data_IF_671931970398
#
_entry.id   IF_671931970398
#
_cell.length_a   1.000
_cell.length_b   1.000
_cell.length_c   1.000
_cell.angle_alpha   90.00
_cell.angle_beta   90.00
_cell.angle_gamma   90.00
#
_symmetry.space_group_name_H-M   'P 1'
#
loop_
_entity.id
_entity.type
_entity.pdbx_description
1 polymer ?
#
# COMPACT_ATOMS: atom_id res chain seq x y z
N UNK A 1 -9.84 -21.67 -13.28
CA UNK A 1 -9.86 -20.83 -12.53
C UNK A 1 -10.22 -19.34 -12.73
N UNK A 2 -11.04 -18.61 -12.76
CA UNK A 2 -11.28 -17.32 -13.23
C UNK A 2 -10.18 -16.52 -12.03
N UNK A 3 -9.98 -14.82 -12.57
CA UNK A 3 -9.16 -14.42 -11.23
C UNK A 3 -9.55 -14.45 -10.18
N UNK A 4 -11.28 -13.72 -9.87
CA UNK A 4 -12.14 -14.12 -9.01
C UNK A 4 -11.80 -15.41 -7.48
N UNK A 5 -12.01 -16.59 -8.33
CA UNK A 5 -11.83 -17.65 -8.17
C UNK A 5 -10.56 -17.93 -7.14
N UNK A 6 -9.78 -17.40 -7.61
CA UNK A 6 -8.11 -17.14 -7.27
C UNK A 6 -7.70 -16.33 -6.37
N UNK A 7 -8.31 -15.46 -6.61
CA UNK A 7 -8.41 -14.41 -5.30
C UNK A 7 -8.78 -14.70 -4.30
N UNK A 8 -10.01 -15.38 -3.78
CA UNK A 8 -10.62 -16.20 -2.65
C UNK A 8 -9.83 -17.41 -2.58
N UNK A 9 -9.55 -18.12 -3.26
CA UNK A 9 -8.30 -19.07 -2.74
C UNK A 9 -7.21 -18.64 -2.07
N UNK A 10 -6.71 -17.26 -2.55
CA UNK A 10 -5.41 -16.71 -2.28
C UNK A 10 -5.97 -16.64 -0.62
N UNK A 11 -6.85 -15.66 -0.60
CA UNK A 11 -7.53 -15.10 0.52
C UNK A 11 -7.76 -16.31 1.50
N UNK A 12 -8.54 -17.56 1.34
CA UNK A 12 -8.36 -18.73 2.21
C UNK A 12 -6.66 -19.39 2.68
N UNK A 13 -6.03 -19.41 1.52
CA UNK A 13 -4.78 -19.81 2.07
C UNK A 13 -3.97 -18.85 3.20
N UNK A 14 -4.17 -17.39 2.94
CA UNK A 14 -3.58 -16.50 3.55
C UNK A 14 -4.13 -16.93 4.95
N UNK A 15 -5.60 -16.66 5.38
CA UNK A 15 -6.33 -16.73 6.46
C UNK A 15 -5.81 -17.69 7.24
N UNK A 16 -5.76 -19.00 6.56
CA UNK A 16 -5.50 -20.36 7.11
C UNK A 16 -4.18 -20.66 7.85
N UNK A 17 -2.86 -19.77 7.01
CA UNK A 17 -1.65 -19.43 7.21
C UNK A 17 -1.43 -18.82 9.14
N UNK A 18 -2.23 -17.56 8.87
CA UNK A 18 -2.02 -16.74 9.87
C UNK A 18 -2.54 -17.28 11.15
N UNK A 19 -3.71 -18.03 10.92
CA UNK A 19 -4.72 -18.63 12.32
C UNK A 19 -3.49 -19.87 12.79
N UNK A 20 -2.54 -20.44 11.75
CA UNK A 20 -1.51 -21.60 12.56
C UNK A 20 -0.23 -20.90 12.57
N UNK A 21 0.25 -20.02 12.42
CA UNK A 21 1.53 -19.52 11.82
C UNK A 21 2.34 -19.42 13.33
N UNK A 22 3.07 -20.16 13.74
CA UNK A 22 3.97 -19.86 15.19
C UNK A 22 3.84 -18.02 15.61
N UNK A 23 2.99 -17.58 16.44
CA UNK A 23 3.75 -16.53 17.30
C UNK A 23 5.26 -16.80 17.49
N UNK A 24 5.62 -15.81 16.63
CA UNK A 24 7.31 -15.57 16.89
C UNK A 24 7.32 -15.18 18.55
N UNK A 25 7.99 -16.44 19.58
CA UNK A 25 7.47 -15.24 20.93
C UNK A 25 8.94 -15.04 21.13
N UNK A 26 8.92 -13.69 20.60
CA UNK A 26 9.91 -12.61 20.86
C UNK A 26 9.36 -11.45 21.94
N UNK A 27 9.79 -11.55 23.32
CA UNK A 27 9.91 -10.76 23.78
C UNK A 27 9.52 -9.41 23.49
N UNK A 28 8.27 -8.55 23.72
CA UNK A 28 7.98 -7.17 23.56
C UNK A 28 7.52 -6.27 21.99
N UNK A 29 7.58 -7.23 21.02
CA UNK A 29 7.41 -6.90 20.40
C UNK A 29 5.84 -6.64 19.07
N UNK A 30 5.42 -6.33 18.49
CA UNK A 30 3.77 -6.11 17.80
C UNK A 30 3.91 -7.56 17.65
N UNK A 31 2.65 -8.07 17.41
CA UNK A 31 2.63 -9.66 16.40
C UNK A 31 1.61 -9.15 15.26
N UNK A 32 1.65 -10.22 14.25
CA UNK A 32 0.97 -9.98 13.66
C UNK A 32 -0.38 -10.79 12.95
N UNK A 33 -1.84 -10.84 13.47
CA UNK A 33 -3.13 -11.07 13.81
C UNK A 33 -3.54 -11.07 12.01
N UNK A 34 -4.05 -11.95 11.87
CA UNK A 34 -5.57 -12.07 10.57
C UNK A 34 -7.20 -11.46 11.31
N UNK A 35 -7.22 -10.53 10.67
CA UNK A 35 -8.47 -9.69 10.64
C UNK A 35 -9.82 -10.77 9.79
N UNK A 36 -10.33 -11.40 10.89
CA UNK A 36 -11.48 -12.43 10.53
C UNK A 36 -13.20 -11.50 9.90
N UNK A 37 -12.88 -10.22 10.31
CA UNK A 37 -13.97 -9.52 9.43
C UNK A 37 -13.82 -9.29 8.14
N UNK A 38 -12.02 -9.20 7.46
CA UNK A 38 -12.13 -9.12 5.96
C UNK A 38 -12.53 -10.21 5.07
N UNK A 39 -13.20 -11.26 5.63
CA UNK A 39 -13.46 -12.32 5.25
C UNK A 39 -12.96 -12.79 3.71
N UNK A 40 -13.54 -12.08 2.78
CA UNK A 40 -13.02 -12.31 1.53
C UNK A 40 -12.17 -11.22 0.51
N UNK A 41 -11.71 -10.15 1.66
CA UNK A 41 -10.70 -9.12 0.83
C UNK A 41 -9.35 -8.71 1.61
N UNK A 42 -8.50 -8.85 0.85
CA UNK A 42 -7.39 -8.35 1.48
C UNK A 42 -6.84 -7.20 1.88
N UNK A 43 -7.70 -6.12 1.54
CA UNK A 43 -7.85 -4.53 0.92
C UNK A 43 -8.48 -4.05 1.97
N UNK A 44 -7.70 -3.48 3.31
CA UNK A 44 -8.16 -2.69 4.62
C UNK A 44 -7.77 -0.87 4.60
N UNK A 45 -8.17 -0.64 2.94
CA UNK A 45 -7.63 0.62 2.73
C UNK A 45 -8.89 1.43 2.79
N UNK A 46 -8.81 2.91 3.80
CA UNK A 46 -10.23 3.52 3.46
C UNK A 46 -10.67 3.88 1.98
N UNK A 47 -9.59 4.04 1.64
CA UNK A 47 -9.84 4.18 -0.48
C UNK A 47 -9.95 2.57 -0.83
N UNK A 48 -11.28 2.47 -1.05
CA UNK A 48 -11.50 0.86 -1.49
C UNK A 48 -11.08 0.52 -2.95
N UNK A 49 -10.46 0.08 -2.83
CA UNK A 49 -9.84 0.20 -4.60
C UNK A 49 -9.23 -1.06 -4.74
N UNK A 50 -10.48 -2.36 -5.53
CA UNK A 50 -10.22 -3.44 -5.54
C UNK A 50 -10.71 -4.61 -6.87
N UNK A 51 -9.96 -3.26 -7.77
CA UNK A 51 -10.16 -3.80 -9.28
C UNK A 51 -9.26 -5.46 -9.49
N UNK A 52 -9.76 -6.85 -10.02
CA UNK A 52 -8.89 -7.37 -10.03
C UNK A 52 -8.33 -7.48 -11.67
N UNK A 53 -8.82 -6.36 -12.22
CA UNK A 53 -8.24 -6.17 -13.68
C UNK A 53 -7.90 -4.51 -13.46
N UNK A 54 -7.38 -4.52 -12.45
CA UNK A 54 -6.38 -2.76 -12.18
C UNK A 54 -4.89 -3.35 -12.63
N UNK A 55 -5.23 -2.29 -13.60
CA UNK A 55 -3.27 -1.57 -14.37
C UNK A 55 -2.74 -1.07 -13.27
N UNK A 56 -2.95 -0.32 -12.16
CA UNK A 56 -2.28 -0.04 -11.06
C UNK A 56 -2.35 -0.53 -9.38
N UNK A 57 -1.49 -0.84 -9.08
CA UNK A 57 -1.56 -1.28 -8.20
C UNK A 57 -0.37 -0.62 -6.88
N UNK A 58 -1.26 0.07 -5.95
CA UNK A 58 -0.55 0.85 -4.98
C UNK A 58 -0.48 -0.57 -3.46
N UNK A 59 0.68 -0.57 -3.12
CA UNK A 59 1.36 -1.16 -2.19
C UNK A 59 1.58 -0.12 -1.13
N UNK A 60 0.88 -0.14 0.44
CA UNK A 60 1.71 -0.36 1.25
C UNK A 60 1.96 -1.20 2.24
N UNK A 61 2.59 -0.73 3.48
CA UNK A 61 3.75 -1.54 4.19
C UNK A 61 3.05 -3.04 5.02
N UNK A 62 2.17 -2.38 6.18
CA UNK A 62 1.27 -3.31 6.99
C UNK A 62 0.04 -2.75 7.31
N UNK A 63 -0.62 -3.14 7.73
CA UNK A 63 -1.89 -2.83 8.56
C UNK A 63 -1.54 -2.36 10.03
N UNK A 64 -2.44 -1.30 10.65
CA UNK A 64 -2.41 -0.81 11.58
C UNK A 64 -3.49 -1.66 12.42
N UNK A 65 -3.41 -1.65 13.80
CA UNK A 65 -4.67 -2.20 14.59
C UNK A 65 -6.10 -2.07 13.69
N UNK A 66 -7.03 -2.82 13.31
CA UNK A 66 -8.32 -2.21 13.19
C UNK A 66 -9.49 -2.32 14.43
N UNK A 67 -8.67 -2.76 15.55
CA UNK A 67 -9.45 -2.82 16.63
C UNK A 67 -9.50 -1.80 17.53
N UNK A 68 -8.74 -0.52 17.34
CA UNK A 68 -8.08 0.35 17.87
C UNK A 68 -9.71 1.32 18.29
N UNK A 69 -9.74 2.56 19.12
CA UNK A 69 -10.89 3.53 19.06
C UNK A 69 -10.83 4.28 17.56
N UNK A 70 -9.76 4.67 17.35
CA UNK A 70 -9.58 5.21 15.78
C UNK A 70 -9.98 4.31 14.71
N UNK A 71 -9.75 3.08 14.69
CA UNK A 71 -10.22 2.25 13.87
C UNK A 71 -11.62 1.56 13.86
N UNK A 72 -12.41 1.86 14.67
CA UNK A 72 -13.38 1.10 14.83
C UNK A 72 -14.71 1.43 13.55
N UNK A 73 -14.63 2.58 14.00
CA UNK A 73 -15.52 3.54 12.00
C UNK A 73 -14.88 2.53 10.60
N UNK A 74 -13.46 2.43 10.68
CA UNK A 74 -12.87 1.52 9.75
C UNK A 74 -13.53 0.42 9.17
N UNK A 75 -13.20 -0.40 10.89
CA UNK A 75 -13.46 -1.95 10.96
C UNK A 75 -15.37 -1.95 10.50
N UNK A 76 -16.16 -0.84 10.78
CA UNK A 76 -17.77 -1.28 11.00
C UNK A 76 -17.87 -1.03 8.79
N UNK A 77 -17.21 -0.14 8.97
CA UNK A 77 -17.11 0.19 7.46
C UNK A 77 -16.82 -0.94 6.55
N UNK A 78 -15.64 -1.37 6.89
CA UNK A 78 -15.40 -2.88 5.87
C UNK A 78 -16.55 -4.27 6.17
N UNK A 79 -17.16 -4.27 7.43
CA UNK A 79 -18.26 -5.09 7.85
C UNK A 79 -19.08 -4.70 6.55
N UNK A 80 -19.72 -3.88 6.46
CA UNK A 80 -20.09 -3.17 5.79
C UNK A 80 -20.21 -3.43 4.27
N UNK A 81 -19.11 -3.21 3.85
CA UNK A 81 -18.79 -3.74 2.31
C UNK A 81 -18.32 -4.87 1.90
N UNK A 82 -18.01 -6.36 2.96
CA UNK A 82 -17.93 -7.63 3.19
C UNK A 82 -19.38 -7.90 2.90
N UNK A 83 -20.31 -7.41 3.36
CA UNK A 83 -21.63 -7.70 3.67
C UNK A 83 -22.56 -7.15 2.51
N UNK A 84 -21.76 -6.41 1.27
CA UNK A 84 -22.40 -6.50 -0.15
C UNK A 84 -23.18 -4.96 0.10
N UNK A 85 -23.42 -4.20 1.54
CA UNK A 85 -23.98 -2.93 1.59
C UNK A 85 -23.90 -1.70 1.06
N UNK A 86 -22.63 -1.69 0.76
CA UNK A 86 -22.04 -0.63 0.75
C UNK A 86 -21.25 -0.33 -0.93
N UNK A 87 -21.40 0.14 -2.03
CA UNK A 87 -20.59 0.15 -3.35
C UNK A 87 -19.78 1.17 -2.87
N UNK A 88 -20.22 2.44 -2.34
CA UNK A 88 -19.70 3.67 -1.81
C UNK A 88 -18.88 3.73 -1.05
N UNK A 89 -17.36 2.91 -0.16
CA UNK A 89 -16.72 3.18 0.58
C UNK A 89 -15.62 4.29 0.82
N UNK A 90 -16.05 5.41 0.14
CA UNK A 90 -15.22 6.49 -0.07
C UNK A 90 -15.69 7.97 1.36
N UNK A 91 -14.51 7.99 2.02
CA UNK A 91 -14.97 8.86 3.30
C UNK A 91 -15.30 10.31 2.66
N UNK A 92 -15.98 11.22 3.54
CA UNK A 92 -16.41 12.48 2.94
C UNK A 92 -15.04 13.16 3.59
N UNK A 93 -14.29 13.61 2.96
CA UNK A 93 -12.39 14.13 2.98
C UNK A 93 -13.02 15.37 3.39
N UNK A 94 -14.08 16.29 3.84
CA UNK A 94 -13.87 17.02 3.71
C UNK A 94 -14.36 17.77 5.70
N UNK A 95 -13.45 17.86 6.05
CA UNK A 95 -13.18 18.43 6.89
C UNK A 95 -12.03 18.16 8.35
N UNK A 96 -12.12 18.38 9.65
CA UNK A 96 -10.72 18.52 10.37
C UNK A 96 -10.25 17.33 10.80
N UNK A 97 -11.19 16.14 10.64
CA UNK A 97 -10.56 14.60 11.28
C UNK A 97 -10.24 13.60 9.86
N UNK A 98 -9.87 14.26 8.96
CA UNK A 98 -9.25 13.36 7.73
C UNK A 98 -7.65 12.94 7.89
N UNK A 99 -7.78 11.69 7.91
CA UNK A 99 -6.41 11.32 8.17
C UNK A 99 -4.86 11.69 7.24
N UNK A 100 -3.90 12.09 7.90
CA UNK A 100 -3.30 13.45 6.60
C UNK A 100 -2.81 11.96 5.63
N UNK A 101 -2.68 10.49 6.05
CA UNK A 101 -2.54 9.26 4.69
C UNK A 101 -3.61 9.38 3.66
N UNK A 102 -4.64 9.32 3.93
CA UNK A 102 -6.08 9.04 3.05
C UNK A 102 -6.10 10.62 2.48
N UNK A 103 -5.91 11.59 2.97
CA UNK A 103 -5.75 13.21 2.34
C UNK A 103 -5.11 13.08 1.29
N UNK A 104 -3.55 13.21 2.06
CA UNK A 104 -2.68 13.06 0.95
C UNK A 104 -2.43 12.40 -0.34
N UNK A 105 -2.77 10.67 -0.07
CA UNK A 105 -3.20 9.83 -1.29
C UNK A 105 -3.74 10.15 -2.34
N UNK A 106 -5.51 11.02 -2.01
CA UNK A 106 -6.18 11.26 -2.67
C UNK A 106 -5.59 12.33 -3.35
N UNK A 107 -5.15 13.15 -3.17
CA UNK A 107 -4.34 14.85 -4.03
C UNK A 107 -3.04 13.89 -5.20
N UNK A 108 -2.41 13.43 -4.95
CA UNK A 108 -0.84 12.43 -5.01
C UNK A 108 -1.87 11.62 -6.47
N UNK A 109 -2.96 10.60 -6.25
CA UNK A 109 -3.57 10.11 -7.48
C UNK A 109 -3.89 10.96 -8.28
N UNK A 110 -4.84 12.28 -7.75
CA UNK A 110 -4.91 13.24 -8.87
C UNK A 110 -4.04 13.96 -9.77
N UNK A 111 -2.74 13.29 -9.21
CA UNK A 111 -1.16 13.33 -10.24
C UNK A 111 -1.36 12.77 -11.34
N UNK A 112 -2.29 11.74 -11.19
CA UNK A 112 -2.38 10.46 -11.85
C UNK A 112 -3.34 10.71 -12.87
N UNK A 113 -4.53 11.91 -12.22
CA UNK A 113 -5.34 12.05 -12.73
C UNK A 113 -7.20 10.93 -12.71
N UNK A 114 -6.44 10.14 -11.44
CA UNK A 114 -7.63 9.75 -10.74
C UNK A 114 -8.01 10.95 -9.75
N UNK A 115 -9.70 10.42 -8.99
CA UNK A 115 -10.23 10.55 -7.87
C UNK A 115 -10.31 9.81 -7.28
N UNK A 116 -10.04 9.31 -6.36
CA UNK A 116 -10.70 8.40 -5.17
C UNK A 116 -11.70 8.48 -4.30
N UNK A 117 -12.55 9.61 -4.87
CA UNK A 117 -14.34 9.89 -4.53
C UNK A 117 -15.11 8.57 -4.99
N UNK A 118 -14.28 7.57 -6.05
CA UNK A 118 -14.94 6.39 -6.58
C UNK A 118 -14.58 5.62 -6.90
N UNK A 119 -14.89 4.52 -7.23
CA UNK A 119 -14.14 3.28 -7.50
C UNK A 119 -13.61 2.82 -8.76
N UNK A 120 -12.51 3.04 -9.05
CA UNK A 120 -11.49 3.21 -10.17
C UNK A 120 -11.42 1.62 -10.81
N UNK A 121 -11.65 1.75 -11.53
CA UNK A 121 -11.35 -0.01 -12.64
C UNK A 121 -10.39 -0.31 -12.73
N UNK A 122 -9.31 0.86 -13.13
CA UNK A 122 -7.68 0.11 -13.18
C UNK A 122 -7.06 0.45 -11.77
N UNK A 123 -7.26 0.27 -10.82
CA UNK A 123 -6.89 0.51 -9.56
C UNK A 123 -7.00 -0.74 -8.53
N UNK A 124 -5.82 -1.46 -7.79
CA UNK A 124 -5.99 -2.11 -6.47
C UNK A 124 -5.04 -1.67 -5.32
N UNK A 125 -5.62 -1.62 -4.74
CA UNK A 125 -4.75 -0.86 -2.93
C UNK A 125 -4.63 -2.39 -1.89
N UNK A 126 -3.57 -2.44 -1.70
CA UNK A 126 -3.53 -3.32 -0.78
C UNK A 126 -1.98 -2.63 0.07
N UNK A 127 -1.82 -3.97 0.90
CA UNK A 127 -0.27 -3.73 1.43
C UNK A 127 0.63 -5.46 1.10
N UNK A 128 1.77 -4.98 1.51
CA UNK A 128 2.76 -6.15 1.63
C UNK A 128 2.46 -6.93 2.46
N UNK A 129 2.47 -6.84 3.89
CA UNK A 129 1.73 -7.23 4.80
C UNK A 129 0.85 -7.53 5.05
N UNK A 130 0.13 -8.61 4.66
CA UNK A 130 -1.37 -8.96 5.09
C UNK A 130 -2.06 -8.92 6.07
N UNK A 131 -1.28 -9.33 7.47
CA UNK A 131 -2.04 -9.24 8.54
C UNK A 131 -2.00 -7.34 9.13
N UNK A 132 -2.43 -7.79 9.98
CA UNK A 132 -2.13 -6.13 10.86
C UNK A 132 -1.89 -6.46 12.07
N UNK A 133 -1.03 -5.75 12.34
CA UNK A 133 -0.21 -5.24 13.91
C UNK A 133 -1.25 -5.02 14.86
N UNK A 134 -1.15 -5.53 15.82
CA UNK A 134 -2.01 -6.25 17.23
C UNK A 134 -2.04 -4.98 18.42
N UNK A 135 -1.00 -3.84 18.20
CA UNK A 135 -0.52 -2.80 18.67
C UNK A 135 0.14 -1.58 17.74
N UNK A 136 -1.01 -0.56 17.21
CA UNK A 136 -0.97 0.26 17.17
C UNK A 136 0.00 0.56 15.65
N UNK A 137 0.38 1.51 14.67
CA UNK A 137 1.37 1.74 13.66
C UNK A 137 2.76 1.86 13.58
N UNK A 138 3.15 1.62 15.34
CA UNK A 138 4.52 1.93 15.19
C UNK A 138 4.98 1.40 15.85
N UNK A 139 6.17 0.84 15.56
CA UNK A 139 7.25 -0.43 15.95
C UNK A 139 7.92 -0.76 15.19
N UNK A 140 8.75 -2.16 15.17
CA UNK A 140 9.90 -2.44 14.20
C UNK A 140 9.15 -3.48 12.99
N UNK A 141 9.52 -2.77 11.71
CA UNK A 141 9.40 -3.60 11.17
C UNK A 141 10.57 -4.74 10.89
N UNK A 142 9.87 -6.11 11.01
CA UNK A 142 10.60 -7.49 10.56
C UNK A 142 10.58 -8.29 9.34
N UNK A 143 11.87 -8.25 9.25
CA UNK A 143 12.09 -8.76 7.79
C UNK A 143 11.46 -11.15 7.61
N UNK A 144 11.22 -11.40 8.96
CA UNK A 144 10.71 -12.80 8.65
C UNK A 144 9.41 -12.01 8.29
N UNK A 145 8.25 -11.09 8.29
CA UNK A 145 7.22 -10.97 8.14
C UNK A 145 7.27 -10.98 6.39
N UNK A 146 8.41 -10.23 5.67
CA UNK A 146 8.65 -10.09 4.52
C UNK A 146 8.99 -11.38 3.82
N UNK A 147 9.38 -12.41 4.94
CA UNK A 147 9.40 -13.58 3.95
C UNK A 147 8.47 -14.32 4.07
N UNK A 148 7.49 -14.57 4.88
CA UNK A 148 6.45 -15.47 5.27
C UNK A 148 5.11 -14.60 4.02
N UNK A 149 5.14 -13.63 4.17
CA UNK A 149 4.38 -12.84 3.05
C UNK A 149 4.92 -12.70 1.73
N UNK A 150 5.86 -12.77 1.12
CA UNK A 150 6.23 -13.01 0.02
C UNK A 150 5.63 -13.96 -0.95
N UNK A 151 5.31 -14.52 -0.57
CA UNK A 151 4.62 -16.17 -1.49
C UNK A 151 3.19 -15.44 -1.86
N UNK A 152 2.56 -14.90 -0.91
CA UNK A 152 1.08 -14.66 -1.10
C UNK A 152 1.13 -13.12 -2.01
N UNK A 153 2.18 -11.95 -1.48
CA UNK A 153 2.20 -10.92 -2.35
C UNK A 153 2.22 -11.01 -3.65
N UNK A 154 3.75 -12.39 -3.87
CA UNK A 154 3.46 -12.90 -5.33
C UNK A 154 2.55 -13.33 -6.02
N UNK A 155 1.48 -14.17 -5.68
CA UNK A 155 0.11 -14.70 -6.20
C UNK A 155 -0.35 -13.34 -6.40
N UNK A 156 -0.73 -12.87 -5.59
CA UNK A 156 -2.13 -11.70 -5.67
C UNK A 156 -1.67 -10.77 -7.11
N UNK A 157 -0.08 -10.03 -6.98
CA UNK A 157 0.32 -9.57 -8.41
C UNK A 157 0.26 -10.54 -9.07
N UNK A 158 0.60 -11.45 -9.32
CA UNK A 158 0.63 -12.62 -10.76
C UNK A 158 -1.43 -13.06 -10.97
N UNK A 159 -2.53 -12.96 -9.58
CA UNK A 159 -3.77 -12.71 -10.55
C UNK A 159 -4.18 -11.79 -11.31
N UNK A 160 -3.69 -10.28 -10.50
CA UNK A 160 -4.08 -8.99 -10.77
C UNK A 160 -3.31 -8.67 -12.23
N UNK A 161 -2.07 -8.90 -12.20
CA UNK A 161 -1.49 -8.61 -13.64
C UNK A 161 -1.23 -7.01 -14.08
N UNK A 162 -0.65 -6.28 -12.60
CA UNK A 162 -0.83 -4.59 -13.08
C UNK A 162 0.51 -4.28 -13.76
N UNK A 163 0.02 -3.43 -14.67
CA UNK A 163 0.98 -2.59 -15.25
C UNK A 163 2.40 -1.75 -14.74
N UNK A 164 1.55 -1.26 -13.64
CA UNK A 164 2.19 -0.57 -12.54
C UNK A 164 1.78 -0.88 -10.70
N UNK A 165 3.34 -0.97 -10.27
CA UNK A 165 2.87 -0.77 -8.45
C UNK A 165 3.89 0.12 -8.27
N UNK A 166 3.07 0.52 -7.22
CA UNK A 166 3.36 1.80 -6.55
C UNK A 166 3.74 1.79 -5.00
N UNK A 167 4.85 1.31 -4.70
CA UNK A 167 5.22 1.05 -3.03
C UNK A 167 5.32 2.01 -2.19
N UNK A 168 4.91 2.71 -1.31
CA UNK A 168 4.39 3.27 -0.08
C UNK A 168 5.54 3.38 0.46
N UNK A 169 6.75 3.52 0.66
CA UNK A 169 8.08 3.80 1.14
C UNK A 169 9.33 2.96 1.20
N UNK A 170 10.26 2.78 1.92
CA UNK A 170 11.25 1.86 1.40
C UNK A 170 11.17 0.14 1.95
N UNK A 171 10.70 0.45 2.54
CA UNK A 171 10.50 -1.35 2.92
C UNK A 171 9.56 -2.02 2.13
N UNK A 172 8.49 -1.26 1.95
CA UNK A 172 7.45 -1.75 1.21
C UNK A 172 7.82 -2.32 -0.24
N UNK A 173 9.13 -1.02 -1.16
CA UNK A 173 9.39 -1.13 -2.31
C UNK A 173 10.63 -2.69 -2.22
N UNK A 174 11.54 -2.70 -1.19
CA UNK A 174 12.26 -3.91 -0.71
C UNK A 174 11.78 -5.11 -0.61
N UNK A 175 10.51 -5.30 0.10
CA UNK A 175 9.69 -6.21 -0.19
C UNK A 175 9.02 -6.43 -1.17
N UNK A 176 8.22 -5.43 -1.63
CA UNK A 176 7.75 -6.00 -3.06
C UNK A 176 8.92 -6.50 -3.83
N UNK A 177 9.77 -5.98 -3.83
CA UNK A 177 11.02 -6.63 -4.73
C UNK A 177 11.94 -8.12 -4.63
N UNK A 178 11.48 -7.92 -3.61
CA UNK A 178 11.78 -9.66 -2.77
C UNK A 178 10.75 -10.46 -3.12
N UNK A 179 9.35 -10.12 -2.30
CA UNK A 179 8.21 -11.17 -3.40
C UNK A 179 8.27 -11.22 -4.92
N UNK A 180 8.63 -10.17 -5.66
CA UNK A 180 8.46 -10.70 -6.85
C UNK A 180 9.77 -11.68 -7.87
N UNK A 181 11.06 -11.15 -7.14
CA UNK A 181 11.82 -11.48 -7.83
C UNK A 181 13.09 -12.84 -6.90
N UNK A 182 12.61 -12.77 -5.57
CA UNK A 182 13.50 -13.88 -4.74
C UNK A 182 14.47 -13.08 -4.00
N UNK A 183 14.90 -11.98 -5.01
CA UNK A 183 16.20 -11.00 -4.99
C UNK A 183 16.26 -10.19 -3.58
N UNK A 184 16.91 -9.84 -2.67
CA UNK A 184 17.26 -8.49 -1.78
C UNK A 184 17.47 -7.55 -2.27
N UNK A 185 16.73 -6.75 -2.78
CA UNK A 185 17.27 -5.57 -3.21
C UNK A 185 17.01 -4.55 -1.69
N UNK A 186 18.25 -3.21 -1.54
CA UNK A 186 18.60 -2.65 -0.63
C UNK A 186 18.70 -1.21 -0.34
N UNK A 187 17.90 -0.51 -0.59
CA UNK A 187 18.14 1.00 -1.16
C UNK A 187 18.50 1.79 0.30
N UNK A 188 19.81 2.31 -0.46
CA UNK A 188 20.89 3.11 0.82
C UNK A 188 20.24 4.54 0.63
N UNK A 189 19.83 5.41 1.27
CA UNK A 189 19.73 7.00 1.39
C UNK A 189 18.23 7.61 0.62
N UNK A 190 17.42 6.82 1.19
CA UNK A 190 15.83 7.24 0.19
C UNK A 190 15.70 7.97 -0.80
N UNK A 191 16.13 9.00 0.60
CA UNK A 191 15.80 10.20 -0.24
C UNK A 191 16.60 10.88 -1.45
N UNK A 192 17.87 10.24 -1.75
CA UNK A 192 18.98 10.38 -2.67
C UNK A 192 18.42 9.57 -3.91
N UNK A 193 17.84 8.14 -3.82
CA UNK A 193 17.22 7.06 -4.54
C UNK A 193 16.03 7.57 -5.20
N UNK A 194 14.92 8.56 -4.75
CA UNK A 194 14.02 9.21 -5.03
C UNK A 194 14.27 10.73 -5.93
N UNK A 195 15.40 11.26 -5.40
CA UNK A 195 15.78 12.33 -6.55
C UNK A 195 16.68 12.15 -7.77
N UNK A 196 17.45 11.15 -7.54
CA UNK A 196 18.05 10.40 -8.73
C UNK A 196 17.12 10.14 -10.25
N UNK A 197 16.01 10.17 -9.27
CA UNK A 197 14.94 9.37 -10.39
C UNK A 197 15.07 7.72 -10.85
N UNK A 198 16.44 7.12 -9.83
CA UNK A 198 16.26 5.84 -9.98
C UNK A 198 15.24 5.01 -8.90
N UNK A 199 14.21 5.35 -8.77
CA UNK A 199 13.46 4.55 -8.32
C UNK A 199 12.29 3.60 -8.84
N UNK A 200 12.74 3.68 -9.82
CA UNK A 200 11.97 2.46 -11.08
C UNK A 200 12.69 1.23 -11.19
N UNK A 201 12.06 -0.31 -11.03
CA UNK A 201 12.63 -1.26 -11.51
C UNK A 201 11.46 -2.06 -12.54
N UNK A 202 11.80 -2.46 -13.45
CA UNK A 202 10.99 -3.37 -14.55
C UNK A 202 11.20 -4.78 -14.01
N UNK A 203 10.17 -5.59 -13.68
CA UNK A 203 10.02 -6.74 -13.20
C UNK A 203 9.18 -7.85 -14.28
N UNK A 204 9.49 -8.92 -14.56
CA UNK A 204 8.72 -10.44 -15.19
C UNK A 204 7.68 -10.21 -14.41
N UNK A 205 6.55 -10.82 -14.46
CA UNK A 205 5.67 -11.37 -13.45
C UNK A 205 5.52 -13.44 -13.98
N UNK A 206 4.76 -14.26 -13.44
CA UNK A 206 5.23 -15.75 -14.27
C UNK A 206 4.41 -15.45 -15.54
N UNK A 207 3.64 -14.60 -15.76
CA UNK A 207 2.72 -14.98 -17.46
C UNK A 207 3.74 -14.32 -18.14
N UNK A 208 5.23 -13.53 -18.16
CA UNK A 208 5.87 -12.87 -19.18
C UNK A 208 5.89 -11.44 -19.08
N UNK A 209 4.55 -10.99 -18.43
CA UNK A 209 4.10 -9.50 -18.85
C UNK A 209 5.45 -8.65 -17.85
N UNK A 210 5.79 -7.63 -18.25
CA UNK A 210 6.29 -7.05 -17.66
C UNK A 210 5.91 -6.23 -16.54
N UNK A 211 5.85 -5.58 -15.29
CA UNK A 211 5.73 -4.66 -14.40
C UNK A 211 6.60 -3.17 -14.04
N UNK A 212 6.13 -1.99 -14.04
CA UNK A 212 6.73 -1.77 -13.58
C UNK A 212 6.62 -0.97 -11.96
N UNK A 213 7.44 -0.82 -11.45
CA UNK A 213 7.58 -1.33 -9.65
C UNK A 213 8.22 -0.01 -9.23
N UNK A 214 7.62 0.93 -8.90
CA UNK A 214 7.82 2.21 -8.06
C UNK A 214 7.88 2.26 -6.66
N UNK A 215 8.85 3.19 -6.30
CA UNK A 215 9.42 3.47 -4.97
C UNK A 215 9.16 4.68 -4.42
N UNK A 216 8.22 5.15 -3.84
CA UNK A 216 7.31 6.66 -3.10
C UNK A 216 7.76 6.89 -1.77
N UNK A 217 8.06 8.27 -1.49
CA UNK A 217 7.56 8.51 -0.35
C UNK A 217 6.27 7.91 0.48
N UNK A 218 6.39 7.22 1.87
CA UNK A 218 5.20 7.48 2.66
C UNK A 218 4.08 8.38 2.51
N UNK A 219 3.23 8.50 2.37
CA UNK A 219 1.94 9.87 2.15
C UNK A 219 1.24 10.24 3.38
N UNK A 220 1.77 9.21 4.35
CA UNK A 220 1.77 9.85 5.69
C UNK A 220 2.54 10.95 6.78
N UNK A 221 2.15 11.56 7.54
CA UNK A 221 2.98 13.03 8.43
C UNK A 221 4.34 12.17 8.20
N UNK A 222 4.99 11.19 9.00
CA UNK A 222 6.37 10.94 9.23
C UNK A 222 6.58 10.64 7.69
N UNK A 223 6.22 10.32 6.94
CA UNK A 223 6.55 9.74 5.65
C UNK A 223 7.09 11.24 4.74
N UNK A 224 6.18 12.21 4.93
CA UNK A 224 5.96 13.40 4.61
C UNK A 224 7.10 14.26 5.22
N UNK A 225 7.15 14.38 6.35
CA UNK A 225 8.17 15.17 7.00
C UNK A 225 9.59 14.34 6.59
N UNK A 226 9.45 12.81 6.62
CA UNK A 226 11.06 12.39 6.20
C UNK A 226 11.36 12.73 4.77
N UNK A 227 10.62 12.70 3.60
CA UNK A 227 10.93 13.42 2.07
C UNK A 227 10.97 15.02 2.34
N UNK A 228 10.22 15.55 2.86
CA UNK A 228 10.63 17.14 2.63
C UNK A 228 12.04 17.61 3.64
N UNK A 229 12.73 16.59 4.37
CA UNK A 229 13.90 16.74 5.20
C UNK A 229 15.16 17.01 4.35
N UNK A 230 15.27 18.94 4.93
CA UNK A 230 16.26 19.83 3.82
C UNK A 230 15.92 20.09 2.41
N UNK A 231 14.89 20.29 2.13
CA UNK A 231 14.47 20.81 1.27
C UNK A 231 13.36 22.16 1.58
N UNK A 232 13.98 23.15 0.73
CA UNK A 232 13.23 24.06 0.84
C UNK A 232 12.12 24.51 -0.02
N UNK A 233 10.93 25.27 0.37
CA UNK A 233 9.92 26.26 -0.13
C UNK A 233 10.66 27.33 -1.25
N UNK A 234 10.00 27.11 -2.19
CA UNK A 234 10.26 28.53 -2.96
C UNK A 234 10.85 30.05 -2.31
N UNK A 235 10.11 30.31 -1.36
CA UNK A 235 10.22 31.40 -0.25
C UNK A 235 11.69 31.14 0.26
N UNK A 236 12.27 30.28 0.54
CA UNK A 236 13.70 29.38 1.15
C UNK A 236 13.42 29.17 2.31
N UNK A 237 11.85 29.02 2.47
CA UNK A 237 11.55 28.58 4.07
C UNK A 237 11.69 26.85 4.05
N UNK A 238 11.99 26.38 5.12
CA UNK A 238 11.90 24.90 5.14
C UNK A 238 10.49 24.11 4.98
N UNK A 239 10.25 23.32 4.07
CA UNK A 239 8.82 22.74 3.70
C UNK A 239 8.25 22.19 5.42
N UNK A 240 7.40 22.12 5.61
CA UNK A 240 6.21 21.55 6.68
C UNK A 240 6.23 20.19 6.64
N UNK A 241 5.67 19.46 7.69
CA UNK A 241 5.82 18.14 7.39
C UNK A 241 4.35 17.73 6.67
N UNK A 242 3.62 19.09 6.46
CA UNK A 242 2.19 18.82 6.13
C UNK A 242 2.01 18.97 4.24
N UNK A 243 2.96 19.39 4.03
CA UNK A 243 3.23 19.96 2.63
C UNK A 243 3.72 18.55 1.56
N UNK A 244 2.87 18.28 0.87
CA UNK A 244 2.98 17.14 -0.30
C UNK A 244 3.98 17.74 -1.40
N UNK A 245 4.22 18.71 -1.81
CA UNK A 245 4.48 19.39 -2.87
C UNK A 245 5.66 18.43 -3.33
N UNK A 246 6.92 18.19 -2.83
CA UNK A 246 7.59 17.27 -3.60
C UNK A 246 7.09 15.88 -3.62
N UNK A 247 6.30 15.22 -2.83
CA UNK A 247 5.49 14.49 -3.06
C UNK A 247 5.01 13.92 -4.41
N UNK A 248 4.06 15.55 -4.84
CA UNK A 248 3.48 14.98 -5.90
C UNK A 248 4.70 15.61 -7.25
N UNK A 249 5.84 16.01 -7.22
CA UNK A 249 6.92 15.93 -7.97
C UNK A 249 7.45 14.52 -8.33
N UNK A 250 7.31 13.84 -6.98
CA UNK A 250 7.88 12.42 -7.63
C UNK A 250 6.48 11.44 -8.47
N UNK A 251 5.48 11.88 -7.92
CA UNK A 251 4.30 11.54 -8.58
C UNK A 251 4.34 12.13 -10.30
N UNK A 252 4.20 13.59 -10.36
CA UNK A 252 4.30 13.31 -11.94
C UNK A 252 5.60 12.80 -12.64
N UNK A 253 6.40 12.80 -12.11
CA UNK A 253 7.54 11.67 -12.72
C UNK A 253 7.22 10.29 -13.35
N UNK A 254 6.05 9.74 -12.33
CA UNK A 254 5.44 8.39 -12.70
C UNK A 254 4.35 8.26 -13.99
N UNK A 255 3.73 9.59 -14.05
CA UNK A 255 2.86 9.82 -15.13
C UNK A 255 3.39 10.45 -16.09
N UNK A 256 4.66 10.91 -15.96
CA UNK A 256 5.64 11.42 -17.36
C UNK A 256 6.12 9.75 -18.27
N UNK A 257 6.36 8.75 -17.27
CA UNK A 257 6.87 7.17 -17.92
C UNK A 257 5.17 6.54 -18.67
N UNK A 258 3.81 7.72 -18.81
CA UNK A 258 3.08 7.15 -19.52
C UNK A 258 1.81 6.43 -18.41
N UNK A 259 2.04 6.57 -17.02
CA UNK A 259 0.93 6.19 -16.25
C UNK A 259 -0.12 7.13 -15.71
N UNK A 260 -0.92 7.24 -16.18
CA UNK A 260 -2.53 8.04 -16.05
C UNK A 260 -3.24 7.23 -16.48
N UNK A 261 -4.71 7.62 -15.99
CA UNK A 261 -5.74 7.87 -16.31
C UNK A 261 -6.03 7.89 -17.75
N UNK A 262 -6.57 6.77 -18.38
CA UNK A 262 -6.92 7.37 -20.11
C UNK A 262 -8.07 8.15 -20.05
#
# INVERSE_FOLDING_TARGET
MTKREKYHQLIADVREDYLHRPVAQTSGGPKLLWCEDCKQEINLWTYWQNSLDAKIMLVGQDWGCPCDEASKTTMHRIRQVNDGGIEQFFPNLSGKNVNPTDGNLKELFRVLGYDLKTKEPDLFFTNFILGYRDHGTSGGFRQQWVRDDAPYFKRLAEIIEPETIICLGKNTFEGVMFGLTGKTERVRGFNRFLDSGENRRTVSLSSGKPASVYAVAHCGTIGTMNRNRGKKAEDGSNLSSKEIAVQKQDWERIKANGIQKK
#
